data_IF_322501980755
#
_entry.id   IF_322501980755
#
_cell.length_a   1.000
_cell.length_b   1.000
_cell.length_c   1.000
_cell.angle_alpha   90.00
_cell.angle_beta   90.00
_cell.angle_gamma   90.00
#
_symmetry.space_group_name_H-M   'P 1'
#
loop_
_entity.id
_entity.type
_entity.pdbx_description
1 polymer ?
#
# COMPACT_ATOMS: atom_id res chain seq x y z
N UNK A 1 -4.32 -33.00 91.65
CA UNK A 1 -4.74 -33.67 90.50
C UNK A 1 -5.71 -32.98 90.12
N UNK A 2 -5.91 -32.24 88.64
CA UNK A 2 -6.97 -30.92 88.73
C UNK A 2 -8.26 -31.76 88.31
N UNK A 3 -9.46 -32.21 88.52
CA UNK A 3 -10.69 -32.49 87.66
C UNK A 3 -11.66 -31.33 87.32
N UNK A 4 -12.10 -31.33 86.04
CA UNK A 4 -13.05 -30.61 85.20
C UNK A 4 -14.23 -30.03 85.91
N UNK A 5 -14.66 -28.60 85.49
CA UNK A 5 -15.79 -27.96 85.70
C UNK A 5 -16.01 -27.36 84.15
N UNK A 6 -17.20 -27.67 84.02
CA UNK A 6 -17.66 -26.64 82.59
C UNK A 6 -18.15 -25.53 82.82
N UNK A 7 -18.13 -24.55 81.54
CA UNK A 7 -18.50 -23.34 81.09
C UNK A 7 -19.33 -23.37 79.60
N UNK A 8 -20.72 -23.66 79.63
CA UNK A 8 -21.01 -23.17 78.50
C UNK A 8 -21.28 -21.10 78.05
N UNK A 9 -20.83 -21.16 77.30
CA UNK A 9 -21.01 -19.93 76.58
C UNK A 9 -21.76 -19.69 75.54
N UNK A 10 -22.86 -19.67 75.12
CA UNK A 10 -23.72 -19.24 74.46
C UNK A 10 -23.19 -18.05 72.98
N UNK A 11 -22.71 -17.80 71.82
CA UNK A 11 -22.56 -17.13 70.88
C UNK A 11 -23.90 -17.52 70.25
N UNK A 12 -24.37 -16.02 69.90
CA UNK A 12 -25.66 -15.63 69.20
C UNK A 12 -24.48 -15.50 67.70
N UNK A 13 -25.99 -16.04 66.80
CA UNK A 13 -25.45 -16.41 65.30
C UNK A 13 -25.87 -14.87 64.39
N UNK A 14 -24.95 -14.81 63.57
CA UNK A 14 -24.91 -13.77 62.69
C UNK A 14 -24.78 -14.46 61.29
N UNK A 15 -26.07 -14.65 60.61
CA UNK A 15 -26.19 -15.08 59.47
C UNK A 15 -25.48 -13.94 58.33
N UNK A 16 -24.24 -14.28 57.58
CA UNK A 16 -24.27 -13.75 56.63
C UNK A 16 -24.78 -14.33 55.39
N UNK A 17 -25.88 -13.20 54.41
CA UNK A 17 -26.48 -13.89 53.49
C UNK A 17 -25.56 -13.64 52.49
N UNK A 18 -24.76 -14.24 51.39
CA UNK A 18 -24.19 -14.47 50.56
C UNK A 18 -24.80 -14.29 49.29
N UNK A 19 -24.81 -12.91 48.56
CA UNK A 19 -25.40 -12.80 47.35
C UNK A 19 -24.18 -13.36 46.28
N UNK A 20 -24.56 -14.00 45.14
CA UNK A 20 -23.43 -14.44 44.39
C UNK A 20 -23.30 -13.51 43.12
N UNK A 21 -22.02 -12.91 43.15
CA UNK A 21 -21.34 -12.30 42.58
C UNK A 21 -21.63 -12.72 41.17
N UNK A 22 -22.04 -12.09 40.05
CA UNK A 22 -21.92 -12.74 38.64
C UNK A 22 -20.83 -11.62 38.67
N UNK A 23 -19.84 -12.52 37.61
CA UNK A 23 -18.67 -11.46 37.49
C UNK A 23 -19.32 -11.33 35.96
N UNK A 24 -19.18 -10.01 35.05
CA UNK A 24 -19.71 -10.09 33.74
C UNK A 24 -19.20 -10.80 32.93
N UNK A 25 -19.84 -11.90 32.13
CA UNK A 25 -18.54 -12.60 31.53
C UNK A 25 -17.95 -12.41 30.64
N UNK A 26 -16.45 -12.66 30.54
CA UNK A 26 -15.50 -12.04 29.62
C UNK A 26 -15.94 -12.44 28.25
N UNK A 27 -16.43 -11.54 27.38
CA UNK A 27 -17.25 -11.87 26.12
C UNK A 27 -16.00 -12.09 25.08
N UNK A 28 -15.97 -14.01 25.04
CA UNK A 28 -14.65 -14.31 23.76
C UNK A 28 -14.79 -13.23 22.82
N UNK A 29 -13.36 -13.29 22.51
CA UNK A 29 -13.13 -12.48 21.38
C UNK A 29 -13.25 -13.29 19.90
N UNK A 30 -14.21 -12.27 19.06
CA UNK A 30 -14.53 -13.14 17.89
C UNK A 30 -13.57 -14.16 17.38
N UNK A 31 -12.91 -15.16 16.32
CA UNK A 31 -12.00 -15.74 15.80
C UNK A 31 -11.84 -14.65 14.51
N UNK A 32 -10.58 -14.78 14.85
CA UNK A 32 -9.55 -14.29 14.11
C UNK A 32 -9.63 -13.91 12.51
N UNK A 33 -10.10 -13.47 11.32
CA UNK A 33 -10.30 -14.12 10.12
C UNK A 33 -9.35 -14.59 9.22
N UNK A 34 -9.07 -15.94 9.25
CA UNK A 34 -7.66 -16.43 8.70
C UNK A 34 -7.45 -16.11 7.12
N UNK A 35 -6.52 -15.48 6.86
CA UNK A 35 -6.17 -15.70 5.81
C UNK A 35 -5.59 -16.60 4.92
N UNK A 36 -6.51 -16.40 3.52
CA UNK A 36 -6.06 -17.48 2.75
C UNK A 36 -4.75 -17.16 1.45
N UNK A 37 -3.82 -18.54 1.83
CA UNK A 37 -2.52 -18.19 0.68
C UNK A 37 -2.51 -18.55 -0.22
N UNK A 38 -1.99 -17.46 -1.27
CA UNK A 38 -2.40 -16.79 -2.66
C UNK A 38 -0.92 -17.82 -3.47
N UNK A 39 -0.30 -18.48 -2.61
CA UNK A 39 1.14 -19.66 -2.85
C UNK A 39 1.84 -18.75 -3.73
N UNK A 40 3.14 -19.26 -4.50
CA UNK A 40 4.21 -18.88 -5.43
C UNK A 40 3.77 -19.75 -6.60
N UNK A 41 4.68 -19.17 -7.60
CA UNK A 41 5.27 -19.84 -8.74
C UNK A 41 6.33 -21.06 -7.99
N UNK A 42 5.99 -22.07 -8.95
CA UNK A 42 6.87 -23.26 -8.81
C UNK A 42 8.31 -22.53 -8.52
N UNK A 43 9.36 -23.32 -7.86
CA UNK A 43 10.44 -22.39 -7.31
C UNK A 43 10.71 -21.73 -6.56
N UNK A 44 9.68 -20.76 -6.56
CA UNK A 44 9.71 -19.73 -5.39
C UNK A 44 9.16 -20.06 -3.85
N UNK A 45 9.79 -18.95 -3.04
CA UNK A 45 9.34 -19.38 -1.57
C UNK A 45 8.50 -18.19 -1.19
N UNK A 46 8.25 -16.73 -1.85
CA UNK A 46 7.85 -15.35 -1.65
C UNK A 46 6.83 -15.12 -2.65
N UNK A 47 6.09 -14.37 -1.99
CA UNK A 47 5.18 -13.53 -2.75
C UNK A 47 4.55 -12.46 -2.52
N UNK A 48 4.25 -11.20 -3.28
CA UNK A 48 3.55 -10.26 -3.46
C UNK A 48 2.42 -9.56 -4.13
N UNK A 49 1.39 -9.38 -4.00
CA UNK A 49 0.37 -8.26 -4.68
C UNK A 49 0.83 -7.32 -4.69
N UNK A 50 0.67 -6.44 -6.14
CA UNK A 50 0.80 -4.83 -6.25
C UNK A 50 -0.54 -4.23 -6.70
N UNK A 51 -1.07 -4.95 -7.37
CA UNK A 51 -2.44 -4.59 -7.46
C UNK A 51 -3.29 -5.49 -7.93
N UNK A 52 -4.50 -5.12 -7.92
CA UNK A 52 -6.34 -5.85 -7.84
C UNK A 52 -7.07 -4.85 -8.92
N UNK A 53 -7.67 -5.58 -9.64
CA UNK A 53 -9.24 -4.85 -10.78
C UNK A 53 -10.03 -5.23 -10.17
N UNK A 54 -11.62 -4.91 -10.21
CA UNK A 54 -12.99 -4.79 -9.94
C UNK A 54 -13.29 -6.33 -9.97
N UNK A 55 -12.61 -7.27 -10.82
CA UNK A 55 -12.85 -8.63 -10.81
C UNK A 55 -12.13 -9.54 -9.75
N UNK A 56 -11.54 -9.47 -8.93
CA UNK A 56 -10.66 -9.65 -8.21
C UNK A 56 -9.62 -10.25 -8.44
N UNK A 57 -8.68 -10.03 -10.04
CA UNK A 57 -7.71 -10.54 -10.60
C UNK A 57 -6.87 -9.59 -9.78
N UNK A 58 -6.06 -10.14 -10.04
CA UNK A 58 -4.60 -10.02 -8.73
C UNK A 58 -3.32 -9.62 -9.48
N UNK A 59 -2.48 -9.13 -9.38
CA UNK A 59 -0.81 -9.04 -10.09
C UNK A 59 0.43 -8.49 -9.32
N UNK A 60 1.10 -9.11 -9.41
CA UNK A 60 2.11 -8.61 -8.82
C UNK A 60 3.52 -9.66 -9.14
N UNK A 61 4.31 -10.10 -7.51
CA UNK A 61 5.52 -10.82 -7.98
C UNK A 61 5.69 -12.35 -7.28
N UNK A 62 6.40 -13.18 -7.57
CA UNK A 62 6.58 -14.61 -6.71
C UNK A 62 8.25 -14.34 -6.88
N UNK A 63 8.85 -14.72 -5.76
CA UNK A 63 10.99 -14.38 -5.77
C UNK A 63 10.93 -15.82 -4.85
N UNK A 64 12.40 -16.52 -5.32
CA UNK A 64 12.77 -17.33 -4.84
C UNK A 64 13.54 -17.71 -3.77
N UNK A 65 14.00 -16.13 -2.86
CA UNK A 65 15.40 -16.64 -2.08
C UNK A 65 14.53 -14.78 -0.81
N UNK A 66 14.40 -14.70 -0.08
CA UNK A 66 14.00 -13.30 0.64
C UNK A 66 15.26 -12.14 -0.10
N UNK A 67 14.87 -11.50 -0.32
CA UNK A 67 16.21 -9.87 -0.03
C UNK A 67 16.81 -10.32 -1.40
N UNK A 68 16.25 -11.37 -2.14
CA UNK A 68 17.14 -11.53 -3.83
C UNK A 68 16.07 -10.54 -4.75
N UNK A 69 16.72 -9.94 -5.45
CA UNK A 69 16.11 -9.28 -6.31
C UNK A 69 16.16 -10.37 -7.36
N UNK A 70 15.23 -10.90 -7.46
CA UNK A 70 14.79 -11.96 -9.31
C UNK A 70 13.02 -12.27 -8.98
N UNK A 71 12.88 -11.24 -9.68
CA UNK A 71 10.95 -11.09 -9.33
C UNK A 71 10.81 -11.75 -10.23
N UNK A 72 9.83 -12.79 -10.63
CA UNK A 72 8.63 -13.13 -11.39
C UNK A 72 7.63 -12.57 -11.58
N UNK A 73 7.56 -12.11 -11.98
CA UNK A 73 5.60 -11.34 -12.61
C UNK A 73 4.60 -12.24 -12.60
N UNK A 74 3.54 -12.26 -11.93
CA UNK A 74 2.67 -13.59 -11.26
C UNK A 74 1.53 -12.54 -11.24
N UNK A 75 0.11 -13.33 -11.95
CA UNK A 75 -1.03 -13.42 -12.14
C UNK A 75 -1.80 -14.32 -11.14
N UNK A 76 -3.19 -13.76 -10.23
CA UNK A 76 -3.84 -14.38 -9.30
C UNK A 76 -4.92 -14.31 -10.19
N UNK A 77 -6.37 -15.18 -10.22
CA UNK A 77 -7.38 -14.87 -10.69
C UNK A 77 -7.78 -14.87 -8.98
N UNK A 78 -9.58 -14.12 -9.19
CA UNK A 78 -10.48 -14.28 -7.98
C UNK A 78 -10.61 -15.45 -7.07
N UNK A 79 -10.17 -16.50 -7.35
CA UNK A 79 -9.85 -17.81 -6.83
C UNK A 79 -8.47 -17.79 -5.76
N UNK A 80 -7.71 -16.98 -6.30
CA UNK A 80 -6.39 -17.12 -5.51
C UNK A 80 -5.51 -18.15 -6.54
N UNK A 81 -5.82 -18.15 -8.07
CA UNK A 81 -4.74 -19.52 -8.37
C UNK A 81 -3.88 -18.47 -9.00
N UNK A 82 -2.34 -19.00 -8.61
CA UNK A 82 -1.36 -18.38 -9.42
C UNK A 82 -0.77 -18.87 -10.50
N UNK A 83 -0.61 -18.35 -11.23
CA UNK A 83 0.04 -18.17 -12.99
C UNK A 83 0.98 -17.24 -13.22
N UNK A 84 2.36 -17.68 -13.83
CA UNK A 84 3.02 -16.73 -14.45
C UNK A 84 2.98 -16.19 -15.40
N UNK A 85 3.37 -14.28 -15.04
CA UNK A 85 3.45 -13.53 -16.69
C UNK A 85 4.82 -13.69 -17.14
N UNK A 86 5.22 -14.19 -18.41
CA UNK A 86 6.34 -14.60 -18.98
C UNK A 86 7.45 -13.37 -18.97
N UNK A 87 8.59 -13.03 -18.98
CA UNK A 87 9.23 -12.09 -19.74
C UNK A 87 9.58 -12.40 -21.00
N UNK A 88 10.27 -11.05 -21.69
CA UNK A 88 10.64 -10.80 -22.80
C UNK A 88 11.71 -11.70 -23.52
N UNK A 89 12.47 -12.48 -22.83
CA UNK A 89 13.83 -13.72 -23.31
C UNK A 89 14.47 -13.32 -22.01
N UNK A 90 14.53 -13.11 -20.74
CA UNK A 90 15.14 -13.13 -19.71
C UNK A 90 14.41 -13.77 -18.67
N UNK A 91 15.10 -13.58 -16.95
CA UNK A 91 14.51 -14.28 -16.08
C UNK A 91 14.05 -13.29 -15.34
N UNK A 92 13.95 -12.39 -15.05
CA UNK A 92 13.10 -11.47 -14.27
C UNK A 92 12.00 -10.13 -14.88
N UNK A 93 11.03 -10.29 -14.43
CA UNK A 93 10.00 -9.38 -14.91
C UNK A 93 9.07 -9.00 -13.33
N UNK A 94 8.66 -7.90 -13.54
CA UNK A 94 7.31 -7.51 -12.47
C UNK A 94 6.17 -7.15 -13.16
N UNK A 95 4.95 -7.13 -12.22
CA UNK A 95 4.06 -6.70 -12.85
C UNK A 95 3.41 -5.64 -11.64
N UNK A 96 3.21 -4.34 -12.34
CA UNK A 96 2.97 -3.20 -11.24
C UNK A 96 1.34 -2.90 -11.06
N UNK A 97 0.80 -2.52 -12.30
CA UNK A 97 -0.78 -2.71 -12.41
C UNK A 97 -1.16 -3.40 -12.88
N UNK A 98 -2.91 -3.45 -13.03
CA UNK A 98 -3.80 -3.84 -13.86
C UNK A 98 -5.45 -3.67 -14.04
N UNK A 99 -5.54 -3.06 -14.89
CA UNK A 99 -7.21 -2.64 -15.63
C UNK A 99 -7.97 -3.42 -15.49
N UNK A 100 -9.27 -3.09 -15.25
CA UNK A 100 -10.76 -3.81 -15.17
C UNK A 100 -10.50 -4.76 -16.45
N UNK A 101 -9.90 -4.68 -17.90
CA UNK A 101 -10.06 -5.62 -19.28
C UNK A 101 -8.95 -6.17 -18.35
N UNK A 102 -8.26 -6.56 -17.70
CA UNK A 102 -7.21 -7.85 -16.77
C UNK A 102 -5.83 -7.77 -18.14
N UNK A 103 -5.82 -6.34 -18.28
CA UNK A 103 -4.15 -5.59 -19.08
C UNK A 103 -3.36 -5.59 -18.30
N UNK A 104 -2.27 -6.18 -17.49
CA UNK A 104 -1.37 -5.79 -16.71
C UNK A 104 0.11 -5.57 -17.25
N UNK A 105 0.58 -4.37 -16.50
CA UNK A 105 1.57 -3.73 -17.00
C UNK A 105 2.72 -3.80 -15.37
N UNK A 106 4.00 -3.31 -16.39
CA UNK A 106 5.16 -3.43 -15.67
C UNK A 106 6.14 -3.56 -16.27
N UNK A 107 7.44 -4.16 -15.70
CA UNK A 107 8.75 -4.16 -16.53
C UNK A 107 9.28 -6.04 -16.48
N UNK A 108 9.55 -5.96 -17.77
CA UNK A 108 10.74 -7.04 -17.67
C UNK A 108 12.35 -7.61 -18.12
N UNK A 109 12.70 -8.05 -17.92
CA UNK A 109 14.24 -8.18 -19.06
C UNK A 109 13.94 -9.04 -20.18
N UNK A 110 14.75 -8.53 -21.27
CA UNK A 110 14.51 -9.04 -22.74
C UNK A 110 15.86 -10.00 -23.13
N UNK A 111 16.76 -10.05 -22.13
CA UNK A 111 17.47 -11.36 -22.25
C UNK A 111 18.30 -11.45 -20.98
N UNK A 112 19.16 -12.05 -20.92
CA UNK A 112 19.64 -12.65 -19.83
C UNK A 112 21.32 -11.30 -19.05
N UNK A 113 21.55 -10.54 -20.00
CA UNK A 113 21.89 -9.03 -19.69
C UNK A 113 21.07 -8.17 -18.96
N UNK A 114 20.27 -8.52 -18.72
CA UNK A 114 19.79 -7.61 -17.84
C UNK A 114 19.25 -6.42 -18.45
N UNK A 115 18.85 -5.94 -19.82
CA UNK A 115 18.37 -5.00 -20.98
C UNK A 115 16.58 -5.22 -20.17
N UNK A 116 16.37 -4.24 -19.91
CA UNK A 116 15.35 -3.91 -19.65
C UNK A 116 13.66 -3.02 -20.38
N UNK A 117 12.80 -3.75 -20.44
CA UNK A 117 11.32 -3.00 -20.56
C UNK A 117 10.39 -2.69 -20.09
N UNK A 118 9.99 -1.80 -20.57
CA UNK A 118 8.35 -1.98 -19.87
C UNK A 118 7.50 -2.59 -20.70
N UNK A 119 6.65 -2.93 -20.23
CA UNK A 119 5.62 -4.51 -20.87
C UNK A 119 4.50 -4.29 -20.94
N UNK A 120 3.67 -4.38 -21.23
CA UNK A 120 2.26 -4.70 -20.90
C UNK A 120 2.02 -6.28 -21.14
N UNK A 121 1.12 -6.90 -20.32
CA UNK A 121 0.46 -8.45 -20.30
C UNK A 121 -1.11 -8.59 -21.23
N UNK A 122 -1.05 -8.98 -21.80
CA UNK A 122 -2.69 -9.24 -22.78
C UNK A 122 -3.40 -10.02 -21.23
N UNK A 123 -4.92 -10.19 -21.18
CA UNK A 123 -5.27 -11.05 -20.32
C UNK A 123 -4.97 -12.67 -20.25
N UNK A 124 -4.72 -13.33 -21.51
CA UNK A 124 -4.20 -14.23 -21.84
C UNK A 124 -3.04 -14.49 -21.39
N UNK A 125 -1.89 -13.74 -20.82
CA UNK A 125 -0.36 -13.78 -20.66
C UNK A 125 0.43 -13.63 -21.71
N UNK A 126 -0.26 -13.89 -23.03
CA UNK A 126 0.90 -12.55 -23.60
C UNK A 126 1.60 -11.32 -23.42
N UNK A 127 2.50 -11.21 -23.36
CA UNK A 127 3.65 -10.32 -23.33
C UNK A 127 3.90 -8.78 -24.61
N UNK A 128 4.31 -8.20 -24.44
CA UNK A 128 4.39 -7.04 -25.16
C UNK A 128 5.19 -5.85 -24.45
N UNK A 129 6.30 -5.52 -25.21
CA UNK A 129 7.55 -4.77 -24.72
C UNK A 129 6.74 -3.31 -25.46
N UNK A 130 7.02 -2.75 -24.46
CA UNK A 130 6.60 -1.22 -24.89
C UNK A 130 7.40 -0.56 -25.64
N UNK A 131 7.42 0.80 -26.44
CA UNK A 131 8.24 1.53 -27.26
C UNK A 131 9.50 2.01 -26.28
N UNK A 132 10.33 2.02 -26.15
CA UNK A 132 11.98 3.33 -25.66
C UNK A 132 11.44 4.85 -26.06
N UNK A 133 11.76 5.64 -25.16
CA UNK A 133 11.66 6.90 -25.73
C UNK A 133 12.89 7.04 -27.08
N UNK A 134 12.81 7.99 -28.21
CA UNK A 134 13.76 7.79 -29.31
C UNK A 134 15.04 8.01 -28.46
N UNK A 135 15.97 7.16 -28.59
CA UNK A 135 17.28 6.91 -28.55
C UNK A 135 17.66 6.50 -26.86
N UNK A 136 16.53 6.52 -26.25
CA UNK A 136 16.49 5.46 -24.68
C UNK A 136 16.59 3.71 -24.81
N UNK A 137 17.26 3.33 -24.07
CA UNK A 137 17.22 2.04 -23.86
C UNK A 137 16.46 1.35 -22.29
N UNK A 138 16.04 2.26 -21.83
CA UNK A 138 15.24 1.58 -20.33
C UNK A 138 14.24 2.54 -20.17
N UNK A 139 12.90 1.63 -19.61
CA UNK A 139 11.74 2.11 -19.36
C UNK A 139 10.96 0.83 -18.34
N UNK A 140 10.14 1.68 -17.40
CA UNK A 140 9.00 0.84 -16.70
C UNK A 140 7.97 1.61 -16.56
N UNK A 141 6.68 0.70 -16.87
CA UNK A 141 5.31 0.86 -16.85
C UNK A 141 4.77 0.90 -15.06
N UNK A 142 4.24 1.78 -14.52
CA UNK A 142 4.07 1.86 -13.13
C UNK A 142 2.43 2.27 -12.78
N UNK A 143 1.78 2.40 -13.95
CA UNK A 143 0.06 2.32 -13.79
C UNK A 143 -0.48 2.39 -15.38
N UNK A 144 -1.98 1.86 -15.48
CA UNK A 144 -2.41 1.49 -16.43
C UNK A 144 -3.95 2.30 -15.99
N UNK A 145 -4.44 3.23 -17.25
CA UNK A 145 -6.02 3.67 -17.63
C UNK A 145 -7.06 2.26 -18.25
N UNK A 146 -8.44 1.71 -17.63
CA UNK A 146 -9.23 1.40 -18.68
C UNK A 146 -9.07 1.73 -19.56
N UNK A 147 -8.49 3.40 -20.66
CA UNK A 147 -8.49 3.12 -21.83
C UNK A 147 -7.61 2.94 -22.25
N UNK A 148 -6.40 1.96 -21.65
CA UNK A 148 -5.13 1.99 -22.02
C UNK A 148 -3.95 2.61 -22.10
N UNK A 149 -4.05 3.89 -21.55
CA UNK A 149 -3.51 4.96 -21.11
C UNK A 149 -2.27 4.23 -19.81
N UNK A 150 -1.02 4.21 -20.59
CA UNK A 150 -0.25 3.59 -19.17
C UNK A 150 0.69 4.84 -18.81
N UNK A 151 1.57 5.20 -17.68
CA UNK A 151 2.90 6.05 -17.47
C UNK A 151 3.69 5.65 -16.70
N UNK A 152 4.95 5.94 -16.98
CA UNK A 152 5.63 5.36 -16.00
C UNK A 152 7.23 6.19 -16.10
N UNK A 153 8.34 5.82 -16.30
CA UNK A 153 9.58 6.35 -16.39
C UNK A 153 10.38 5.40 -17.38
N UNK A 154 11.06 6.64 -17.93
CA UNK A 154 12.21 5.90 -19.33
C UNK A 154 13.60 6.70 -19.11
N UNK A 155 14.42 5.96 -19.74
CA UNK A 155 15.32 6.62 -20.13
C UNK A 155 15.66 7.60 -21.67
N UNK A 156 15.89 8.42 -21.59
CA UNK A 156 15.82 10.12 -22.92
C UNK A 156 17.43 10.05 -23.38
N UNK A 157 17.14 10.25 -24.41
CA UNK A 157 18.85 10.71 -25.19
C UNK A 157 19.44 11.06 -24.86
N UNK A 158 19.46 12.20 -23.95
CA UNK A 158 20.13 13.13 -23.00
C UNK A 158 20.72 12.00 -21.37
N UNK A 159 20.72 10.79 -21.93
CA UNK A 159 20.82 10.23 -20.27
C UNK A 159 19.89 9.94 -18.95
N UNK A 160 19.03 11.32 -19.28
CA UNK A 160 18.41 11.38 -17.99
C UNK A 160 17.15 10.11 -18.03
N UNK A 161 16.40 9.93 -16.73
CA UNK A 161 14.98 9.10 -16.48
C UNK A 161 14.49 10.51 -16.54
N UNK A 162 12.89 10.34 -17.12
CA UNK A 162 12.07 11.23 -17.73
C UNK A 162 11.04 10.24 -17.27
N UNK A 163 9.90 10.40 -16.62
CA UNK A 163 8.69 10.67 -16.60
C UNK A 163 7.65 10.17 -18.57
N UNK A 164 7.64 9.31 -18.24
CA UNK A 164 6.77 8.82 -19.95
C UNK A 164 5.75 8.28 -20.21
N UNK A 165 4.61 8.62 -21.35
CA UNK A 165 3.15 8.10 -21.22
C UNK A 165 3.25 7.10 -22.10
N UNK A 166 2.74 6.30 -22.27
CA UNK A 166 2.15 5.41 -24.07
C UNK A 166 0.99 5.74 -24.13
N UNK A 167 0.56 5.94 -25.20
CA UNK A 167 -0.91 6.21 -25.49
C UNK A 167 -1.21 4.82 -26.02
N UNK A 168 -2.96 5.09 -26.08
CA UNK A 168 -3.25 3.17 -26.11
C UNK A 168 -3.19 2.75 -28.32
N UNK A 169 -2.55 4.17 -28.86
CA UNK A 169 -2.00 3.66 -30.22
C UNK A 169 -0.58 3.00 -30.07
N UNK A 170 -0.14 2.72 -29.05
CA UNK A 170 1.49 2.22 -29.01
C UNK A 170 2.40 3.62 -29.23
N UNK A 171 1.75 4.74 -29.30
CA UNK A 171 3.15 5.60 -29.34
C UNK A 171 3.59 5.61 -27.88
N UNK A 172 4.87 6.28 -27.30
CA UNK A 172 5.18 6.98 -26.23
C UNK A 172 5.62 8.40 -26.68
N UNK A 173 5.13 9.45 -25.32
CA UNK A 173 5.45 10.59 -25.10
C UNK A 173 6.13 10.95 -23.73
N UNK A 174 7.09 11.67 -24.03
CA UNK A 174 8.06 12.05 -23.42
C UNK A 174 7.28 13.18 -22.62
N UNK A 175 7.01 13.11 -21.19
CA UNK A 175 6.93 14.00 -20.25
C UNK A 175 7.51 14.83 -19.44
N UNK A 176 8.47 14.62 -19.18
CA UNK A 176 10.10 15.52 -19.28
C UNK A 176 10.19 15.13 -17.32
N UNK A 177 10.94 16.04 -17.00
CA UNK A 177 11.45 16.20 -15.76
C UNK A 177 11.35 17.60 -15.35
N UNK A 178 11.53 17.92 -14.06
CA UNK A 178 11.83 19.77 -13.50
C UNK A 178 12.79 20.13 -14.19
N UNK A 179 13.04 21.48 -14.44
CA UNK A 179 14.31 22.13 -15.35
C UNK A 179 15.45 21.82 -14.55
N UNK A 180 16.61 20.87 -15.44
CA UNK A 180 18.03 21.08 -14.44
C UNK A 180 18.13 19.86 -13.96
N UNK A 181 17.08 18.78 -13.52
CA UNK A 181 16.94 17.55 -12.64
C UNK A 181 17.49 16.71 -13.88
N UNK A 182 17.55 15.63 -12.92
CA UNK A 182 18.09 14.19 -13.38
C UNK A 182 16.80 13.32 -13.70
N UNK A 183 16.50 12.87 -12.89
CA UNK A 183 15.19 11.96 -12.48
C UNK A 183 13.75 12.64 -12.60
N UNK A 184 12.78 11.81 -13.35
CA UNK A 184 11.25 11.80 -13.51
C UNK A 184 10.65 10.85 -13.62
N UNK A 185 9.66 10.41 -12.52
CA UNK A 185 8.80 9.28 -12.71
C UNK A 185 7.52 9.86 -12.17
N UNK A 186 6.41 9.12 -13.30
CA UNK A 186 5.24 9.17 -13.23
C UNK A 186 4.98 7.51 -12.54
N UNK A 187 3.96 8.31 -11.56
CA UNK A 187 3.54 6.89 -10.56
C UNK A 187 1.80 6.27 -10.93
N UNK A 188 1.06 7.51 -10.96
CA UNK A 188 -0.36 7.44 -11.26
C UNK A 188 -0.94 8.52 -12.36
N UNK A 189 -1.87 7.85 -13.18
CA UNK A 189 -2.94 8.61 -14.05
C UNK A 189 -4.48 8.71 -13.41
N UNK A 190 -5.10 9.59 -13.67
CA UNK A 190 -6.51 9.50 -12.95
C UNK A 190 -7.26 8.97 -14.40
N UNK A 191 -8.11 8.09 -13.98
CA UNK A 191 -9.36 7.47 -15.00
C UNK A 191 -9.35 7.79 -15.61
N UNK A 192 -9.66 9.47 -15.99
CA UNK A 192 -10.23 10.22 -17.31
C UNK A 192 -8.98 10.05 -18.20
N UNK A 193 -7.81 9.99 -17.81
CA UNK A 193 -6.41 9.81 -18.11
C UNK A 193 -5.85 11.59 -18.63
N UNK A 194 -6.02 12.53 -17.70
CA UNK A 194 -5.99 14.07 -17.74
C UNK A 194 -4.79 14.46 -17.30
N UNK A 195 -4.86 13.70 -16.28
CA UNK A 195 -3.95 13.73 -14.73
C UNK A 195 -2.80 12.58 -14.47
N UNK A 196 -1.46 13.27 -14.44
CA UNK A 196 -0.66 12.16 -14.30
C UNK A 196 0.21 13.22 -12.68
N UNK A 197 0.75 12.25 -11.92
CA UNK A 197 1.53 12.25 -11.14
C UNK A 197 2.48 11.49 -10.72
N UNK A 198 3.31 12.40 -9.87
CA UNK A 198 4.61 11.43 -9.16
C UNK A 198 5.81 12.06 -8.32
N UNK A 199 6.73 11.90 -8.75
CA UNK A 199 7.95 12.25 -8.54
C UNK A 199 9.19 12.64 -9.56
N UNK A 200 9.57 14.44 -9.48
CA UNK A 200 10.86 14.48 -10.20
C UNK A 200 11.88 15.36 -9.11
N UNK A 201 13.21 15.02 -9.64
CA UNK A 201 14.11 15.82 -8.94
C UNK A 201 14.48 17.39 -9.35
N UNK A 202 14.76 18.30 -8.42
CA UNK A 202 15.36 19.55 -9.41
C UNK A 202 16.92 19.54 -9.93
N UNK A 203 17.39 20.38 -9.95
CA UNK A 203 18.95 20.83 -10.32
C UNK A 203 19.69 20.71 -9.29
N UNK A 204 19.18 20.62 -7.91
CA UNK A 204 20.13 20.44 -6.85
C UNK A 204 20.19 18.98 -6.50
N UNK A 205 19.13 17.89 -6.90
CA UNK A 205 18.86 16.71 -7.00
C UNK A 205 18.54 16.26 -5.65
N UNK A 206 17.17 17.88 -5.13
CA UNK A 206 16.05 17.15 -3.98
C UNK A 206 15.13 16.70 -4.90
N UNK A 207 13.87 15.82 -4.18
CA UNK A 207 12.66 15.72 -4.78
C UNK A 207 11.57 16.07 -4.33
N UNK A 208 10.78 16.07 -5.06
CA UNK A 208 9.45 17.19 -5.51
C UNK A 208 8.47 16.18 -5.70
N UNK A 209 6.85 16.12 -5.18
CA UNK A 209 5.98 16.14 -5.69
C UNK A 209 5.36 17.28 -6.87
N UNK A 210 5.11 16.12 -8.01
CA UNK A 210 5.18 16.94 -9.37
C UNK A 210 3.77 16.37 -9.87
N UNK A 211 3.36 17.35 -11.10
CA UNK A 211 2.11 16.87 -11.65
C UNK A 211 2.30 17.37 -12.67
N UNK A 212 2.48 16.00 -14.10
CA UNK A 212 2.17 16.63 -15.75
C UNK A 212 0.34 16.67 -16.17
N UNK A 213 0.24 17.83 -17.24
CA UNK A 213 -1.27 17.37 -17.59
C UNK A 213 -0.74 16.84 -18.96
N UNK A 214 -1.93 16.46 -20.36
CA UNK A 214 -1.69 15.51 -20.87
C UNK A 214 -0.88 16.23 -22.28
N UNK A 215 -0.20 17.75 -22.62
CA UNK A 215 0.02 18.15 -23.15
C UNK A 215 2.03 17.76 -22.41
N UNK A 216 2.24 17.53 -21.41
CA UNK A 216 3.31 17.07 -20.89
C UNK A 216 3.90 18.58 -19.92
N UNK A 217 3.12 19.29 -19.77
CA UNK A 217 3.64 20.44 -18.78
C UNK A 217 3.54 20.07 -17.49
N UNK A 218 4.72 20.04 -16.85
CA UNK A 218 4.90 19.56 -15.74
C UNK A 218 5.00 20.90 -14.41
N UNK A 219 4.50 20.42 -13.73
CA UNK A 219 4.06 21.33 -12.16
C UNK A 219 4.58 20.75 -10.78
N UNK A 220 5.43 21.65 -10.30
CA UNK A 220 5.78 21.82 -9.26
C UNK A 220 4.94 21.63 -7.89
N UNK A 221 4.92 20.77 -7.37
CA UNK A 221 3.60 20.78 -5.92
C UNK A 221 4.58 20.97 -4.62
N UNK A 222 6.04 20.85 -4.35
CA UNK A 222 6.46 21.14 -3.52
C UNK A 222 7.70 22.11 -3.76
N UNK A 223 7.45 23.22 -4.21
CA UNK A 223 8.36 24.23 -4.37
C UNK A 223 9.68 24.64 -3.15
N UNK A 224 10.67 24.49 -3.08
CA UNK A 224 11.32 25.19 -1.93
C UNK A 224 11.47 24.31 -0.92
N UNK A 225 10.70 22.90 -1.27
CA UNK A 225 10.55 21.98 -0.23
C UNK A 225 12.00 20.98 -0.20
N UNK A 226 13.60 20.56 0.43
CA UNK A 226 13.65 19.74 0.03
C UNK A 226 13.30 18.27 -0.11
N UNK A 227 12.96 17.99 0.63
CA UNK A 227 12.29 16.89 0.44
C UNK A 227 10.72 16.44 0.15
N UNK A 228 10.51 16.35 -0.65
CA UNK A 228 8.76 15.50 -0.57
C UNK A 228 8.41 14.53 -1.30
N UNK A 229 7.72 13.55 -0.74
CA UNK A 229 7.33 11.96 -1.32
C UNK A 229 6.01 12.11 -1.54
N UNK A 230 5.49 11.32 -2.55
CA UNK A 230 4.44 11.55 -3.11
C UNK A 230 3.86 9.76 -2.41
N UNK A 231 2.88 9.41 -2.06
CA UNK A 231 2.53 7.67 -1.36
C UNK A 231 1.09 7.38 -2.02
N UNK A 232 0.41 8.13 -3.01
CA UNK A 232 -1.03 7.62 -2.97
C UNK A 232 -1.77 8.67 -3.62
N UNK A 233 -2.84 8.44 -4.81
CA UNK A 233 -3.55 9.52 -5.73
C UNK A 233 -4.74 9.04 -5.56
N UNK A 234 -5.95 9.55 -5.61
CA UNK A 234 -7.34 9.74 -6.04
C UNK A 234 -7.29 9.69 -7.49
N UNK A 235 -9.05 9.01 -7.85
CA UNK A 235 -9.12 9.44 -9.24
C UNK A 235 -9.64 11.01 -9.41
N UNK A 236 -9.46 11.80 -8.60
CA UNK A 236 -9.80 13.28 -8.71
C UNK A 236 -8.02 13.95 -8.72
N UNK A 237 -7.14 13.27 -9.00
CA UNK A 237 -6.06 14.08 -8.94
C UNK A 237 -5.21 14.27 -7.66
N UNK A 238 -5.94 14.24 -6.40
CA UNK A 238 -5.69 14.59 -5.00
C UNK A 238 -4.74 13.93 -4.66
N UNK A 239 -3.30 14.25 -4.32
CA UNK A 239 -2.36 13.86 -4.56
C UNK A 239 -1.86 13.77 -2.75
N UNK A 240 -1.80 11.94 -1.77
CA UNK A 240 -1.17 12.66 -0.35
C UNK A 240 0.20 11.92 -0.64
N UNK A 241 1.61 12.27 0.89
CA UNK A 241 2.19 11.63 0.89
C UNK A 241 3.19 12.47 2.26
N UNK A 242 3.97 13.04 2.25
CA UNK A 242 4.88 13.63 3.29
C UNK A 242 5.94 14.68 2.38
N UNK A 243 6.33 15.61 3.07
CA UNK A 243 7.06 16.68 2.83
C UNK A 243 8.23 17.29 4.22
N UNK A 244 8.89 18.04 4.11
CA UNK A 244 9.92 17.69 5.43
C UNK A 244 9.57 19.39 5.93
N UNK A 245 9.77 19.12 7.08
CA UNK A 245 9.40 20.50 8.36
C UNK A 245 10.29 19.99 9.32
N UNK A 246 11.33 20.96 9.12
CA UNK A 246 12.32 21.00 10.14
C UNK A 246 13.27 19.49 10.51
N UNK A 247 13.48 19.35 9.15
CA UNK A 247 14.15 17.81 9.44
C UNK A 247 13.16 16.46 9.47
N UNK A 248 12.04 16.93 9.40
CA UNK A 248 10.92 15.61 9.65
C UNK A 248 9.88 15.64 8.66
N UNK A 249 9.57 14.29 8.33
CA UNK A 249 8.79 14.22 7.14
C UNK A 249 7.33 14.65 7.80
N UNK A 250 6.44 15.16 7.34
CA UNK A 250 4.97 15.47 8.00
C UNK A 250 3.64 15.32 6.50
N UNK A 251 3.09 14.84 7.37
CA UNK A 251 1.67 14.25 6.29
C UNK A 251 1.21 15.32 5.77
N UNK A 252 0.85 15.60 4.45
CA UNK A 252 0.40 16.49 3.36
C UNK A 252 -0.46 15.93 2.39
N UNK A 253 -1.16 16.70 2.15
CA UNK A 253 -1.94 16.77 0.73
C UNK A 253 -2.13 18.20 -0.59
N UNK A 254 -2.32 17.40 -1.15
CA UNK A 254 -1.85 18.02 -3.04
C UNK A 254 -2.70 18.05 -3.62
N UNK A 255 -3.91 19.16 -3.67
CA UNK A 255 -4.68 19.25 -3.99
C UNK A 255 -4.68 19.27 -5.81
N UNK A 256 -6.05 19.24 -6.83
CA UNK A 256 -5.82 19.55 -8.24
C UNK A 256 -5.34 20.90 -8.91
N UNK A 257 -5.82 21.94 -7.55
CA UNK A 257 -5.68 23.06 -8.30
C UNK A 257 -3.77 23.60 -7.32
N UNK A 258 -3.18 22.51 -7.03
CA UNK A 258 -2.23 22.56 -6.41
C UNK A 258 -2.31 23.22 -4.96
N UNK A 259 -3.49 23.71 -4.57
CA UNK A 259 -3.13 23.76 -3.32
C UNK A 259 -2.91 23.06 -2.02
N UNK A 260 -2.19 22.80 -1.17
CA UNK A 260 -1.24 22.33 -0.27
C UNK A 260 -1.97 22.20 1.00
N UNK A 261 -2.49 21.15 1.51
CA UNK A 261 -2.62 20.94 3.44
C UNK A 261 -1.92 20.40 3.84
N UNK A 262 -1.57 20.81 5.07
CA UNK A 262 -0.69 20.04 5.92
C UNK A 262 -1.81 19.32 6.94
N UNK A 263 -1.39 18.03 7.28
CA UNK A 263 -2.82 16.94 8.14
C UNK A 263 -2.26 17.52 9.37
N UNK A 264 -3.29 17.06 10.21
CA UNK A 264 -2.86 17.28 11.58
C UNK A 264 -1.81 16.28 12.48
N UNK A 265 -0.35 17.09 12.77
CA UNK A 265 0.85 16.04 13.17
C UNK A 265 1.25 17.10 14.18
N UNK A 266 2.06 16.40 15.11
CA UNK A 266 3.20 16.82 16.20
C UNK A 266 4.13 17.23 15.08
N UNK A 267 5.11 18.58 15.52
CA UNK A 267 5.94 19.29 14.70
C UNK A 267 6.87 18.65 15.00
N UNK A 268 7.52 17.49 16.21
CA UNK A 268 8.56 17.14 16.71
C UNK A 268 9.07 15.45 15.80
N UNK A 269 7.75 14.89 15.34
CA UNK A 269 7.95 13.36 15.01
C UNK A 269 7.53 13.13 13.37
N UNK A 270 8.20 12.51 12.76
CA UNK A 270 8.18 11.67 11.61
C UNK A 270 6.57 11.13 11.37
N UNK A 271 5.59 11.70 10.51
CA UNK A 271 4.44 11.11 9.72
C UNK A 271 4.40 10.98 8.35
N UNK A 272 3.17 10.20 8.09
CA UNK A 272 3.28 10.06 6.75
C UNK A 272 1.79 9.58 6.08
N UNK A 273 1.08 10.62 5.57
CA UNK A 273 -0.11 9.89 4.49
C UNK A 273 0.20 9.31 3.93
N UNK A 274 -0.22 8.16 3.25
CA UNK A 274 -0.18 6.73 2.89
C UNK A 274 -0.90 6.29 2.16
N UNK A 275 -2.68 6.63 1.91
CA UNK A 275 -3.41 6.46 1.00
C UNK A 275 -4.61 7.47 1.24
N UNK A 276 -5.71 7.77 0.01
CA UNK A 276 -6.43 8.73 -0.08
C UNK A 276 -7.19 8.35 -1.14
N UNK A 277 -8.92 8.16 -0.26
CA UNK A 277 -9.43 7.85 -1.07
C UNK A 277 -10.63 9.31 -1.62
N UNK A 278 -11.23 9.05 -2.32
CA UNK A 278 -12.42 9.70 -3.47
C UNK A 278 -13.31 10.84 -2.93
N UNK A 279 -13.04 10.31 -1.48
CA UNK A 279 -13.73 11.78 -0.59
C UNK A 279 -12.77 12.84 0.05
N UNK A 280 -11.28 12.17 -0.37
CA UNK A 280 -10.36 13.40 0.43
C UNK A 280 -10.34 13.05 2.06
N UNK A 281 -10.53 11.70 2.35
CA UNK A 281 -9.83 11.47 3.87
C UNK A 281 -8.83 10.22 3.48
N UNK A 282 -7.60 10.50 4.25
CA UNK A 282 -6.48 10.41 3.84
C UNK A 282 -6.18 9.12 5.53
N UNK A 283 -6.05 7.61 4.92
CA UNK A 283 -5.51 7.07 5.83
C UNK A 283 -3.52 7.24 6.09
N UNK A 284 -2.71 6.88 7.35
CA UNK A 284 -1.77 6.57 7.49
C UNK A 284 -0.90 6.26 8.81
N UNK A 285 -0.46 7.25 9.04
CA UNK A 285 0.24 7.11 10.70
C UNK A 285 2.01 7.81 10.37
N UNK A 286 2.59 7.34 11.88
CA UNK A 286 3.75 7.49 12.12
C UNK A 286 4.23 7.89 13.60
N UNK A 287 4.98 8.30 14.34
CA UNK A 287 5.02 8.27 15.62
C UNK A 287 4.39 9.50 16.24
N UNK A 288 3.19 8.87 16.90
CA UNK A 288 2.75 10.25 17.60
C UNK A 288 2.91 10.39 19.22
N UNK A 289 4.02 8.73 19.68
CA UNK A 289 4.59 8.63 20.57
C UNK A 289 5.90 8.39 20.07
N UNK A 290 7.15 9.09 21.74
CA UNK A 290 8.23 8.64 20.72
C UNK A 290 8.57 6.56 21.16
N UNK A 291 8.97 6.51 19.61
CA UNK A 291 9.09 5.14 19.46
C UNK A 291 7.67 4.58 18.99
N UNK A 292 7.08 4.84 19.03
CA UNK A 292 5.59 3.91 18.97
C UNK A 292 4.81 4.69 17.67
N UNK A 293 5.07 3.97 16.71
CA UNK A 293 4.38 4.51 15.36
C UNK A 293 2.29 3.81 15.42
N UNK A 294 1.32 4.72 15.00
CA UNK A 294 0.20 4.87 15.43
C UNK A 294 -0.58 4.59 14.00
N UNK A 295 -1.15 4.08 13.88
CA UNK A 295 -1.95 3.95 12.86
C UNK A 295 -3.13 5.30 12.60
N UNK A 296 -3.38 6.11 11.89
CA UNK A 296 -4.56 7.11 11.94
C UNK A 296 -5.22 7.32 10.62
N UNK A 297 -6.14 8.39 10.55
CA UNK A 297 -6.68 8.86 9.32
C UNK A 297 -7.19 10.35 9.92
N UNK A 298 -6.94 10.81 8.81
CA UNK A 298 -7.27 12.49 8.74
C UNK A 298 -8.69 12.84 7.77
N UNK A 299 -9.47 13.67 8.29
CA UNK A 299 -10.43 13.85 7.52
C UNK A 299 -10.23 15.05 6.04
N UNK A 300 -11.06 15.34 5.24
CA UNK A 300 -10.94 16.18 4.33
C UNK A 300 -10.40 17.41 4.74
N UNK A 301 -10.82 18.09 5.98
CA UNK A 301 -10.67 19.34 6.78
C UNK A 301 -8.66 19.13 7.11
N UNK A 302 -8.06 17.88 7.37
CA UNK A 302 -7.26 17.83 7.88
C UNK A 302 -6.84 17.44 9.07
N UNK A 303 -8.20 17.29 9.95
CA UNK A 303 -8.32 16.49 11.40
C UNK A 303 -7.91 15.14 11.49
N UNK A 304 -7.13 15.13 12.45
CA UNK A 304 -6.87 13.40 12.64
C UNK A 304 -7.41 13.02 13.51
N UNK A 305 -7.52 11.20 13.30
CA UNK A 305 -8.67 10.68 14.22
C UNK A 305 -7.15 9.57 14.60
N UNK A 306 -7.46 9.11 15.50
CA UNK A 306 -6.36 7.94 16.13
C UNK A 306 -6.76 6.86 15.42
N UNK A 307 -6.34 5.85 14.93
CA UNK A 307 -7.25 4.33 15.34
C UNK A 307 -7.07 3.81 16.26
N UNK A 308 -5.95 3.66 16.56
CA UNK A 308 -5.05 3.10 17.39
C UNK A 308 -4.12 3.46 17.82
N UNK A 309 -4.17 2.88 19.58
CA UNK A 309 -3.06 3.65 20.04
C UNK A 309 -1.72 2.90 20.68
N UNK A 310 -2.12 1.41 19.82
CA UNK A 310 -0.98 0.12 19.64
C UNK A 310 0.02 0.50 18.47
N UNK A 311 1.00 0.25 18.88
CA UNK A 311 2.28 0.09 17.64
C UNK A 311 1.44 -0.52 16.54
N UNK A 312 1.47 0.69 15.04
CA UNK A 312 1.11 0.11 14.10
C UNK A 312 1.35 1.14 12.61
N UNK A 313 0.16 1.13 11.87
CA UNK A 313 0.21 2.17 10.40
C UNK A 313 -0.78 1.23 9.61
N UNK A 314 -1.43 2.73 9.25
CA UNK A 314 -2.86 2.35 8.58
C UNK A 314 -1.91 2.77 6.73
N UNK A 315 -2.33 1.80 5.65
CA UNK A 315 -1.79 1.60 4.71
C UNK A 315 -2.86 1.67 3.20
N UNK A 316 -4.08 1.17 3.46
CA UNK A 316 -4.97 1.53 2.36
C UNK A 316 -6.46 1.85 3.47
N UNK A 317 -7.04 2.83 2.30
CA UNK A 317 -8.39 3.55 2.76
C UNK A 317 -9.87 3.25 1.36
N UNK A 318 -10.59 2.41 1.91
CA UNK A 318 -11.98 2.61 0.38
C UNK A 318 -12.69 3.58 0.45
N UNK A 319 -13.98 3.51 -0.28
CA UNK A 319 -14.62 5.00 -0.73
C UNK A 319 -15.28 4.58 0.44
N UNK A 320 -15.47 3.98 1.42
CA UNK A 320 -16.63 3.54 2.82
C UNK A 320 -15.96 4.40 3.53
N UNK A 321 -14.36 4.61 4.06
CA UNK A 321 -13.71 5.13 4.96
C UNK A 321 -13.08 3.80 5.57
N UNK A 322 -13.18 2.39 5.41
CA UNK A 322 -12.78 1.63 6.00
C UNK A 322 -11.26 1.32 6.00
N UNK A 323 -10.54 1.60 6.60
CA UNK A 323 -8.86 1.82 6.46
C UNK A 323 -8.21 0.16 7.09
N UNK A 324 -7.28 -0.18 6.01
CA UNK A 324 -6.55 -1.39 6.52
C UNK A 324 -5.11 -1.31 6.62
N UNK A 325 -4.24 -2.18 7.21
CA UNK A 325 -3.14 -2.01 7.74
C UNK A 325 -2.58 -3.09 8.99
N UNK A 326 -1.87 -2.85 9.80
CA UNK A 326 -1.45 -3.32 10.96
C UNK A 326 -1.26 -2.69 12.49
N UNK A 327 -1.33 -3.64 13.01
CA UNK A 327 -1.67 -3.33 15.08
C UNK A 327 -0.83 -4.08 15.31
N UNK A 328 -0.12 -3.86 16.15
CA UNK A 328 0.79 -4.87 16.88
C UNK A 328 1.19 -6.24 15.84
N UNK A 329 1.67 -6.11 15.06
CA UNK A 329 2.68 -6.74 13.33
C UNK A 329 1.26 -7.76 13.29
N UNK A 330 -0.08 -7.73 13.35
CA UNK A 330 -0.96 -8.37 12.94
C UNK A 330 -1.83 -7.82 12.01
N UNK A 331 -2.25 -8.21 10.51
CA UNK A 331 -2.92 -7.47 10.36
C UNK A 331 -4.37 -6.78 10.62
N UNK A 332 -5.09 -5.32 10.38
CA UNK A 332 -6.33 -5.26 11.09
C UNK A 332 -6.71 -4.23 9.98
N UNK A 333 -7.93 -4.28 10.25
CA UNK A 333 -9.26 -3.72 9.73
C UNK A 333 -9.67 -2.61 10.82
N UNK A 334 -9.92 -1.03 10.30
CA UNK A 334 -10.62 -0.61 11.23
C UNK A 334 -12.07 0.32 10.11
N UNK A 335 -13.23 -0.28 10.53
CA UNK A 335 -14.49 0.13 9.95
C UNK A 335 -14.49 1.50 10.06
N UNK A 336 -15.21 2.63 8.97
CA UNK A 336 -15.65 3.99 9.40
C UNK A 336 -15.99 4.24 10.60
N UNK A 337 -17.08 3.16 11.30
CA UNK A 337 -17.65 3.21 12.77
C UNK A 337 -16.65 3.64 13.53
N UNK A 338 -15.40 2.69 13.22
CA UNK A 338 -14.43 3.09 14.51
C UNK A 338 -14.58 1.71 14.96
N UNK A 339 -15.39 0.54 14.42
CA UNK A 339 -14.98 -0.96 15.17
C UNK A 339 -13.94 -1.57 14.36
N UNK A 340 -13.10 -1.98 15.34
CA UNK A 340 -11.68 -2.75 14.88
C UNK A 340 -11.87 -3.99 14.79
N UNK A 341 -11.01 -4.57 13.66
CA UNK A 341 -11.52 -6.23 13.50
C UNK A 341 -10.00 -6.42 13.18
N UNK A 342 -9.40 -7.97 13.90
CA UNK A 342 -8.06 -7.97 13.73
C UNK A 342 -8.27 -9.39 12.56
N UNK A 343 -7.43 -9.94 11.29
CA UNK A 343 -6.66 -10.35 10.47
C UNK A 343 -6.33 -11.44 10.91
N UNK A 344 -6.04 -12.60 11.16
CA UNK A 344 -5.16 -13.66 11.73
C UNK A 344 -4.27 -13.65 10.34
N UNK A 345 -3.00 -14.34 10.58
CA UNK A 345 -2.11 -14.77 10.13
C UNK A 345 -2.30 -16.22 9.34
N UNK A 346 -1.07 -16.88 8.77
CA UNK A 346 -1.42 -18.26 8.36
C UNK A 346 -1.11 -19.05 9.82
N UNK A 347 -1.62 -20.54 9.30
CA UNK A 347 -1.11 -21.05 10.21
C UNK A 347 0.36 -21.33 10.73
N UNK A 348 0.65 -20.68 11.91
CA UNK A 348 1.95 -20.81 12.68
C UNK A 348 2.99 -19.72 12.20
N UNK A 349 2.77 -18.64 12.00
CA UNK A 349 3.37 -17.31 11.10
C UNK A 349 2.77 -16.43 12.59
N UNK A 350 3.66 -15.38 12.88
CA UNK A 350 3.50 -14.48 13.91
C UNK A 350 2.94 -12.74 13.28
N UNK A 351 2.91 -12.40 12.20
CA UNK A 351 3.58 -11.63 11.17
C UNK A 351 2.17 -11.33 10.18
N UNK A 352 1.26 -10.68 10.54
CA UNK A 352 0.09 -10.12 8.96
C UNK A 352 0.61 -8.94 8.79
N UNK A 353 0.28 -7.97 7.63
CA UNK A 353 0.18 -6.71 7.45
C UNK A 353 -1.39 -6.52 6.35
N UNK A 354 -2.51 -5.83 6.25
CA UNK A 354 -3.37 -5.37 5.02
C UNK A 354 -2.54 -4.44 4.35
N UNK A 355 -2.69 -4.46 3.50
CA UNK A 355 -1.85 -3.64 2.17
C UNK A 355 -2.75 -2.96 1.60
N UNK A 356 -3.91 -3.70 0.81
CA UNK A 356 -4.85 -3.19 -0.14
C UNK A 356 -6.27 -3.63 0.21
N UNK A 357 -7.34 -2.67 0.14
CA UNK A 357 -8.67 -2.77 -0.35
C UNK A 357 -9.24 -2.49 -1.56
N UNK A 358 -9.36 -4.36 -2.39
CA UNK A 358 -10.17 -4.22 -3.53
C UNK A 358 -11.20 -3.61 -3.41
N UNK A 359 -12.11 -2.83 -4.58
CA UNK A 359 -13.77 -2.67 -4.48
C UNK A 359 -14.57 -3.67 -4.21
N UNK A 360 -14.06 -4.59 -4.54
CA UNK A 360 -15.32 -5.82 -3.65
C UNK A 360 -15.23 -6.06 -2.10
N UNK A 361 -14.45 -5.12 -1.51
CA UNK A 361 -14.22 -5.26 0.14
C UNK A 361 -13.18 -6.52 0.26
N UNK A 362 -12.26 -7.44 -0.75
CA UNK A 362 -11.31 -7.76 -0.11
C UNK A 362 -10.08 -7.37 -0.18
N UNK A 363 -9.54 -8.03 0.97
CA UNK A 363 -8.49 -7.36 1.76
C UNK A 363 -7.21 -8.49 1.36
N UNK A 364 -6.04 -7.49 0.79
CA UNK A 364 -4.85 -8.49 0.41
C UNK A 364 -3.54 -7.52 1.15
N UNK A 365 -2.61 -8.43 1.66
CA UNK A 365 -1.68 -8.19 1.97
C UNK A 365 -0.54 -9.26 2.09
N UNK A 366 -0.16 -9.28 3.08
CA UNK A 366 1.39 -10.02 3.38
C UNK A 366 0.78 -11.00 4.89
N UNK A 367 1.33 -12.10 5.11
CA UNK A 367 1.27 -13.39 5.93
C UNK A 367 2.76 -13.93 6.03
N UNK A 368 3.76 -14.18 7.34
CA UNK A 368 4.53 -15.13 7.27
C UNK A 368 3.29 -16.77 7.67
N UNK A 369 4.37 -17.45 8.09
CA UNK A 369 4.09 -19.03 7.93
C UNK A 369 5.00 -19.39 9.06
N UNK A 370 4.34 -20.54 9.77
CA UNK A 370 5.54 -21.29 10.24
C UNK A 370 6.84 -21.63 10.24
N UNK A 371 7.28 -21.12 8.87
CA UNK A 371 8.53 -21.13 8.54
C UNK A 371 9.25 -20.18 8.28
N UNK A 372 8.35 -18.82 8.97
CA UNK A 372 8.65 -17.87 8.48
C UNK A 372 8.94 -16.86 7.47
N UNK A 373 8.22 -17.77 6.47
CA UNK A 373 8.39 -17.06 5.04
C UNK A 373 7.18 -16.35 4.34
N UNK A 374 7.06 -15.19 4.11
CA UNK A 374 6.32 -14.13 3.89
C UNK A 374 5.45 -14.35 2.12
N UNK A 375 3.99 -14.89 2.38
CA UNK A 375 3.06 -15.14 1.46
C UNK A 375 2.43 -13.60 1.18
N UNK A 376 2.03 -13.66 -0.36
CA UNK A 376 0.61 -12.83 -0.37
C UNK A 376 -0.48 -13.94 0.16
N UNK A 377 -1.26 -12.45 0.59
CA UNK A 377 -3.19 -13.56 0.96
C UNK A 377 -3.88 -13.15 1.15
N UNK A 378 -5.07 -13.30 1.56
CA UNK A 378 -6.26 -12.27 1.05
C UNK A 378 -7.08 -12.60 2.38
N UNK A 379 -7.94 -11.70 2.47
CA UNK A 379 -8.72 -11.87 4.10
C UNK A 379 -10.14 -11.47 2.86
N UNK A 380 -11.31 -12.66 2.92
CA UNK A 380 -12.47 -12.94 2.35
C UNK A 380 -13.12 -11.62 3.44
N UNK A 381 -14.03 -10.74 2.31
CA UNK A 381 -15.03 -10.07 2.89
C UNK A 381 -16.17 -10.71 4.07
N UNK A 382 -15.65 -10.49 4.92
CA UNK A 382 -16.68 -10.74 6.25
C UNK A 382 -17.93 -9.96 6.63
#
# INVERSE_FOLDING_TARGET
MKLKRSGRVLALGVSLAILPLIAPGVAAAAPAIAPIDLGTLPGDQYSQVNAVNADGIMVGSSTPLEGQIKYHAAKWDAQGRISALPALGGEQSKATDINRGGVAVGWAHKDAAWNQAAVKWAPDGTVTALPYLPGGDYAIANSITDGGVIVGAGRAADGKIHAVRWNPDGKVVDLGGLPGGSYANAEWITPDGRTVAGMASDAAGNNHVVRWNLAGAITDLSPGNPYSTPEDMNDFGVIVGSAEVNGNPKPVRWERDGRMTWLDWPETNPGWGRAVNNAGVVAGGGYLVFGTTNPVKWNRAGSRTTLSTERGLAYDIDRLGTVVGLENDIATKWAADGRRTVLGTLPGGDYSVATHLAPNGTIIGLSDNENGRTRAVYWPAG
#
